data_IF_342767167098
#
_entry.id   IF_342767167098
#
_cell.length_a   1.000
_cell.length_b   1.000
_cell.length_c   1.000
_cell.angle_alpha   90.00
_cell.angle_beta   90.00
_cell.angle_gamma   90.00
#
_symmetry.space_group_name_H-M   'P 1'
#
loop_
_entity.id
_entity.type
_entity.pdbx_description
1 polymer ?
#
# COMPACT_ATOMS: atom_id res chain seq x y z
N UNK A 1 28.77 51.83 -6.57
CA UNK A 1 27.51 52.00 -6.97
C UNK A 1 27.40 50.34 -7.39
N UNK A 2 28.31 49.51 -8.15
CA UNK A 2 28.10 48.49 -9.13
C UNK A 2 28.67 47.28 -8.07
N UNK A 3 29.07 47.33 -6.82
CA UNK A 3 29.58 46.36 -5.84
C UNK A 3 28.58 45.61 -5.11
N UNK A 4 27.26 46.87 -4.65
CA UNK A 4 26.31 46.43 -3.98
C UNK A 4 25.42 45.42 -4.25
N UNK A 5 24.99 45.74 -5.44
CA UNK A 5 23.94 44.89 -6.27
C UNK A 5 24.42 43.83 -6.80
N UNK A 6 25.72 43.68 -6.57
CA UNK A 6 26.25 41.77 -6.88
C UNK A 6 26.31 40.99 -5.75
N UNK A 7 26.34 41.44 -4.11
CA UNK A 7 26.21 40.97 -3.08
C UNK A 7 24.61 40.43 -2.99
N UNK A 8 24.12 41.32 -3.00
CA UNK A 8 22.39 41.10 -2.73
C UNK A 8 21.66 39.52 -3.99
N UNK A 9 22.44 39.75 -5.16
CA UNK A 9 21.65 39.12 -5.64
C UNK A 9 22.74 37.53 -5.41
N UNK A 10 23.96 37.58 -5.12
CA UNK A 10 24.09 36.28 -4.61
C UNK A 10 23.54 35.72 -3.17
N UNK A 11 23.03 36.52 -2.47
CA UNK A 11 22.75 36.11 -0.80
C UNK A 11 21.25 35.05 -1.59
N UNK A 12 20.62 36.40 -2.12
CA UNK A 12 19.04 35.95 -3.29
C UNK A 12 19.32 34.46 -4.09
N UNK A 13 19.98 34.07 -4.51
CA UNK A 13 20.35 33.02 -5.14
C UNK A 13 20.54 31.93 -4.22
N UNK A 14 21.74 31.92 -3.38
CA UNK A 14 21.59 31.01 -1.59
C UNK A 14 20.45 30.95 -1.53
N UNK A 15 19.49 31.94 -1.19
CA UNK A 15 18.64 32.01 0.01
C UNK A 15 17.17 30.83 -0.91
N UNK A 16 16.99 31.25 -2.33
CA UNK A 16 16.26 30.33 -3.27
C UNK A 16 16.78 29.10 -3.29
N UNK A 17 18.17 28.80 -3.62
CA UNK A 17 18.88 27.10 -3.69
C UNK A 17 18.37 26.50 -2.45
N UNK A 18 18.55 27.06 -1.19
CA UNK A 18 18.52 26.19 0.15
C UNK A 18 17.22 26.40 0.12
N UNK A 19 16.36 27.28 -0.51
CA UNK A 19 14.13 27.10 0.15
C UNK A 19 13.83 25.49 -1.14
N UNK A 20 14.43 25.43 -2.13
CA UNK A 20 14.65 24.93 -3.02
C UNK A 20 15.28 23.13 -2.23
N UNK A 21 16.29 23.28 -1.45
CA UNK A 21 16.60 22.11 -1.01
C UNK A 21 15.91 21.82 0.47
N UNK A 22 15.61 22.29 0.66
CA UNK A 22 14.29 22.27 2.15
C UNK A 22 12.94 21.53 1.19
N UNK A 23 12.99 22.27 0.21
CA UNK A 23 11.11 21.69 -0.07
C UNK A 23 11.64 19.89 -0.82
N UNK A 24 12.94 19.77 -1.71
CA UNK A 24 13.09 18.59 -1.78
C UNK A 24 13.25 17.51 -0.69
N UNK A 25 13.75 18.08 0.38
CA UNK A 25 13.85 16.78 1.37
C UNK A 25 12.37 16.99 2.65
N UNK A 26 12.05 18.36 2.63
CA UNK A 26 9.99 17.92 2.63
C UNK A 26 9.30 17.26 2.16
N UNK A 27 9.61 17.17 0.94
CA UNK A 27 8.71 15.98 0.08
C UNK A 27 9.32 14.43 0.15
N UNK A 28 10.59 14.34 -0.18
CA UNK A 28 11.21 13.29 0.30
C UNK A 28 10.49 12.48 1.72
N UNK A 29 10.70 13.54 3.06
CA UNK A 29 10.23 12.97 3.86
C UNK A 29 8.72 12.55 3.91
N UNK A 30 7.77 12.96 3.79
CA UNK A 30 6.40 12.90 3.30
C UNK A 30 6.36 11.52 2.33
N UNK A 31 7.07 11.48 1.11
CA UNK A 31 7.00 10.13 0.37
C UNK A 31 7.76 8.75 1.01
N UNK A 32 8.52 9.07 2.15
CA UNK A 32 8.92 7.80 2.81
C UNK A 32 7.67 7.70 4.15
N UNK A 33 7.15 8.84 4.84
CA UNK A 33 5.88 8.42 5.55
C UNK A 33 4.52 7.77 4.60
N UNK A 34 4.26 8.23 3.82
CA UNK A 34 3.53 7.64 2.99
C UNK A 34 3.77 6.37 2.74
N UNK A 35 5.15 5.93 1.90
CA UNK A 35 5.63 4.54 2.09
C UNK A 35 5.38 3.64 2.91
N UNK A 36 5.96 4.42 4.34
CA UNK A 36 5.99 3.22 5.85
C UNK A 36 4.22 3.28 5.70
N UNK A 37 3.31 4.06 5.64
CA UNK A 37 2.00 3.36 5.68
C UNK A 37 1.39 2.76 4.98
N UNK A 38 2.06 2.74 3.90
CA UNK A 38 1.08 1.89 2.84
C UNK A 38 2.09 0.36 2.76
N UNK A 39 2.49 0.27 3.62
CA UNK A 39 3.21 -1.49 4.15
C UNK A 39 2.39 -2.31 4.01
N UNK A 40 1.47 -2.15 4.89
CA UNK A 40 -0.19 -2.92 5.23
C UNK A 40 -1.14 -3.28 4.06
N UNK A 41 -1.41 -2.09 3.19
CA UNK A 41 -2.14 -1.91 2.20
C UNK A 41 -1.61 -2.85 0.84
N UNK A 42 -0.26 -2.85 0.52
CA UNK A 42 0.47 -3.37 -0.64
C UNK A 42 0.18 -4.90 -0.03
N UNK A 43 0.76 -5.36 1.52
CA UNK A 43 0.78 -6.65 1.81
C UNK A 43 -0.48 -7.49 2.02
N UNK A 44 -1.87 -6.32 2.14
CA UNK A 44 -3.23 -7.23 1.88
C UNK A 44 -3.72 -7.72 0.34
N UNK A 45 -2.67 -6.71 -0.54
CA UNK A 45 -3.19 -6.51 -1.91
C UNK A 45 -2.50 -7.92 -2.33
N UNK A 46 -0.95 -8.00 -2.20
CA UNK A 46 -0.51 -9.38 -2.59
C UNK A 46 -0.94 -10.84 -1.98
N UNK A 47 -1.79 -10.25 -0.62
CA UNK A 47 -2.36 -11.87 0.21
C UNK A 47 -3.83 -12.16 -1.08
N UNK A 48 -4.47 -10.60 -0.82
CA UNK A 48 -5.58 -11.35 -2.06
C UNK A 48 -5.52 -11.70 -3.38
N UNK A 49 -4.44 -11.11 -4.35
CA UNK A 49 -3.93 -11.77 -5.44
C UNK A 49 -3.81 -13.17 -5.41
N UNK A 50 -3.11 -13.75 -4.01
CA UNK A 50 -2.81 -15.02 -4.25
C UNK A 50 -3.75 -15.58 -3.98
N UNK A 51 -4.95 -15.45 -2.76
CA UNK A 51 -6.29 -16.01 -2.55
C UNK A 51 -6.37 -16.35 -4.24
N UNK A 52 -6.53 -15.21 -4.95
CA UNK A 52 -7.82 -15.50 -6.32
C UNK A 52 -6.72 -16.47 -6.92
N UNK A 53 -5.47 -16.18 -7.38
CA UNK A 53 -4.40 -17.40 -7.75
C UNK A 53 -4.99 -18.54 -7.09
N UNK A 54 -4.95 -18.93 -6.13
CA UNK A 54 -5.56 -20.18 -5.43
C UNK A 54 -6.82 -20.89 -5.62
N UNK A 55 -7.54 -20.22 -5.56
CA UNK A 55 -9.16 -20.38 -5.69
C UNK A 55 -9.03 -20.78 -7.38
N UNK A 56 -8.17 -20.00 -8.40
CA UNK A 56 -7.74 -20.61 -10.00
C UNK A 56 -7.52 -21.74 -10.06
N UNK A 57 -6.79 -21.94 -9.16
CA UNK A 57 -5.73 -23.61 -9.01
C UNK A 57 -6.90 -24.51 -8.48
N UNK A 58 -7.72 -24.08 -7.51
CA UNK A 58 -8.93 -25.58 -7.10
C UNK A 58 -10.00 -25.23 -8.49
N UNK A 59 -10.16 -24.39 -8.79
CA UNK A 59 -11.28 -24.94 -10.26
C UNK A 59 -10.88 -25.63 -11.38
N UNK A 60 -9.41 -25.44 -11.39
CA UNK A 60 -8.61 -25.75 -12.91
C UNK A 60 -8.80 -27.41 -12.69
N UNK A 61 -7.88 -27.77 -10.94
CA UNK A 61 -8.27 -29.35 -10.68
C UNK A 61 -9.87 -29.70 -10.55
N UNK A 62 -10.37 -29.28 -10.62
CA UNK A 62 -11.79 -29.81 -10.48
C UNK A 62 -12.48 -29.94 -11.62
N UNK A 63 -11.57 -29.10 -13.01
CA UNK A 63 -12.45 -29.31 -14.04
C UNK A 63 -11.85 -30.46 -14.75
N UNK A 64 -10.64 -30.85 -14.48
CA UNK A 64 -9.18 -31.68 -15.11
C UNK A 64 -10.27 -32.91 -14.38
N UNK A 65 -10.77 -33.03 -13.32
CA UNK A 65 -11.27 -34.47 -12.55
C UNK A 65 -12.54 -34.82 -13.61
N UNK A 66 -13.14 -33.74 -14.20
CA UNK A 66 -14.57 -33.73 -14.73
C UNK A 66 -14.43 -34.02 -16.45
N UNK A 67 -13.05 -33.67 -16.77
CA UNK A 67 -13.16 -34.71 -18.52
C UNK A 67 -13.20 -35.77 -17.97
N UNK A 68 -14.01 -36.47 -18.21
CA UNK A 68 -14.15 -38.07 -18.90
C UNK A 68 -13.90 -37.89 -20.04
N UNK A 69 -13.01 -38.84 -20.89
CA UNK A 69 -13.22 -40.07 -21.88
C UNK A 69 -13.61 -39.46 -23.50
N UNK A 70 -13.28 -38.38 -24.17
CA UNK A 70 -13.20 -38.33 -25.61
C UNK A 70 -12.23 -38.61 -26.06
N UNK A 71 -11.80 -39.55 -26.55
CA UNK A 71 -11.01 -40.40 -27.29
C UNK A 71 -10.24 -39.88 -28.12
N UNK A 72 -9.88 -38.36 -28.33
CA UNK A 72 -9.42 -37.65 -28.87
C UNK A 72 -7.53 -37.42 -28.85
N UNK A 73 -6.59 -37.53 -28.62
CA UNK A 73 -5.36 -37.10 -28.37
C UNK A 73 -5.33 -35.75 -28.76
N UNK A 74 -5.37 -34.81 -27.86
CA UNK A 74 -5.31 -33.35 -27.73
C UNK A 74 -3.17 -33.27 -27.57
N UNK A 75 -3.01 -32.92 -28.41
CA UNK A 75 -1.30 -32.73 -28.08
C UNK A 75 -1.07 -31.51 -27.12
N UNK A 76 -0.90 -31.74 -26.17
CA UNK A 76 -0.35 -30.70 -24.71
C UNK A 76 0.10 -31.91 -23.62
N UNK A 77 1.24 -31.61 -22.80
CA UNK A 77 1.68 -32.35 -21.93
C UNK A 77 0.42 -31.86 -20.91
N UNK A 78 -0.31 -32.57 -20.53
CA UNK A 78 -1.70 -32.30 -19.00
C UNK A 78 -0.41 -32.04 -18.10
N UNK A 79 -0.74 -31.39 -17.58
CA UNK A 79 -0.18 -30.57 -16.57
C UNK A 79 -0.58 -31.74 -15.31
N UNK A 80 0.41 -32.42 -14.53
CA UNK A 80 -0.02 -33.43 -13.44
C UNK A 80 -0.97 -32.74 -12.21
N UNK A 81 -1.64 -33.45 -12.46
CA UNK A 81 -2.72 -33.21 -10.84
C UNK A 81 -2.38 -32.94 -9.44
N UNK A 82 -1.18 -33.42 -9.55
CA UNK A 82 -0.16 -33.77 -8.51
C UNK A 82 0.94 -32.20 -8.22
N UNK A 83 1.10 -32.04 -9.57
CA UNK A 83 2.21 -30.89 -9.86
C UNK A 83 1.07 -29.29 -9.41
N UNK A 84 -0.03 -29.92 -9.84
CA UNK A 84 -1.13 -28.32 -9.56
C UNK A 84 -1.47 -28.66 -7.86
N UNK A 85 -1.91 -29.28 -7.26
CA UNK A 85 -1.38 -29.66 -6.08
C UNK A 85 -0.48 -28.99 -4.88
N UNK A 86 0.65 -29.42 -5.54
CA UNK A 86 2.14 -29.16 -5.29
C UNK A 86 1.45 -27.06 -4.78
N UNK A 87 1.82 -27.09 -6.27
CA UNK A 87 1.50 -25.69 -6.20
C UNK A 87 0.59 -24.41 -5.96
N UNK A 88 -0.47 -25.30 -5.14
CA UNK A 88 -1.36 -24.90 -4.29
C UNK A 88 -1.10 -24.70 -3.30
N UNK A 89 -0.38 -25.87 -2.60
CA UNK A 89 0.20 -25.90 -1.58
C UNK A 89 0.95 -24.47 -0.96
N UNK A 90 2.08 -24.21 -1.94
CA UNK A 90 3.19 -23.22 -2.00
C UNK A 90 2.67 -21.85 -2.05
N UNK A 91 1.23 -22.04 -2.58
CA UNK A 91 0.87 -20.65 -2.18
C UNK A 91 -0.01 -20.15 -1.17
N UNK A 92 -0.57 -21.51 -0.98
CA UNK A 92 -1.27 -21.64 0.77
C UNK A 92 -0.47 -21.25 1.74
N UNK A 93 0.92 -21.82 1.83
CA UNK A 93 1.94 -21.18 2.89
C UNK A 93 2.72 -19.74 2.51
N UNK A 94 2.45 -19.63 1.06
CA UNK A 94 2.76 -17.70 1.09
C UNK A 94 2.16 -17.21 1.46
N UNK A 95 0.74 -17.47 1.60
CA UNK A 95 -0.20 -16.98 2.16
C UNK A 95 -0.06 -16.29 3.47
N UNK A 96 0.04 -17.76 4.05
CA UNK A 96 0.14 -17.80 5.61
C UNK A 96 1.55 -16.76 6.20
N UNK A 97 2.27 -17.01 5.50
CA UNK A 97 3.68 -16.07 5.88
C UNK A 97 3.68 -14.45 5.52
N UNK A 98 2.48 -14.16 4.64
CA UNK A 98 2.41 -12.85 4.31
C UNK A 98 1.11 -12.32 4.73
N UNK A 99 0.06 -13.24 5.73
CA UNK A 99 -1.03 -13.01 6.68
C UNK A 99 -0.36 -12.79 8.21
N UNK A 100 1.17 -13.63 8.91
CA UNK A 100 1.50 -13.28 9.82
C UNK A 100 2.55 -11.95 9.54
N UNK A 101 3.30 -11.46 8.36
CA UNK A 101 3.82 -10.43 8.33
C UNK A 101 2.78 -9.36 7.98
N UNK A 102 2.14 -9.61 7.67
CA UNK A 102 0.88 -8.09 7.61
C UNK A 102 0.10 -7.94 9.09
N UNK A 103 0.09 -8.62 10.40
CA UNK A 103 -0.27 -8.82 11.07
C UNK A 103 0.79 -7.91 12.37
N UNK A 104 2.24 -8.01 11.95
CA UNK A 104 3.23 -7.08 12.89
C UNK A 104 3.55 -6.09 11.82
N UNK A 105 3.19 -5.84 10.41
CA UNK A 105 2.71 -4.56 10.13
C UNK A 105 1.47 -3.71 10.11
N UNK A 106 0.57 -4.00 10.76
CA UNK A 106 -0.54 -3.59 11.10
C UNK A 106 -0.06 -2.97 12.54
N UNK A 107 0.13 -3.82 13.19
CA UNK A 107 0.64 -3.75 14.98
C UNK A 107 1.43 -2.25 14.87
N UNK A 108 2.54 -2.41 13.70
CA UNK A 108 3.36 -0.91 14.13
C UNK A 108 2.69 0.10 13.72
N UNK A 109 1.86 -0.08 12.18
CA UNK A 109 0.93 1.22 11.88
C UNK A 109 -0.31 1.67 12.77
N UNK A 110 -0.88 1.09 13.29
CA UNK A 110 -1.79 1.35 14.64
C UNK A 110 -0.81 2.28 15.99
N UNK A 111 0.36 1.84 16.07
CA UNK A 111 0.96 2.68 17.22
C UNK A 111 1.43 3.59 16.83
N UNK A 112 1.83 3.88 15.52
CA UNK A 112 1.59 5.23 14.91
C UNK A 112 0.76 5.93 14.51
N UNK A 113 -0.01 5.79 14.19
CA UNK A 113 -1.77 5.99 14.36
C UNK A 113 -2.25 6.67 15.71
N UNK A 114 -1.90 5.81 17.08
CA UNK A 114 -2.69 5.86 18.00
C UNK A 114 -1.52 7.31 19.05
N UNK A 115 -0.83 7.72 18.20
CA UNK A 115 0.29 8.48 18.60
C UNK A 115 0.04 10.08 18.24
N UNK A 116 -1.07 10.14 17.81
CA UNK A 116 -1.72 11.33 17.13
C UNK A 116 -2.35 12.18 18.16
N UNK A 117 -2.34 13.12 18.65
CA UNK A 117 -3.22 14.10 19.05
C UNK A 117 -4.64 13.87 18.96
N UNK A 118 -4.49 14.50 17.08
CA UNK A 118 -5.89 14.58 16.65
C UNK A 118 -6.55 13.35 16.28
N UNK A 119 -7.58 12.77 17.04
CA UNK A 119 -8.07 11.96 16.86
C UNK A 119 -9.28 11.78 14.98
N UNK A 120 -9.76 12.94 14.81
CA UNK A 120 -10.02 12.92 13.28
C UNK A 120 -8.97 12.13 12.72
N UNK A 121 -7.82 13.11 12.79
CA UNK A 121 -5.89 12.33 12.02
C UNK A 121 -6.19 11.10 12.18
N UNK A 122 -6.20 10.48 13.23
CA UNK A 122 -5.91 8.81 13.12
C UNK A 122 -7.15 8.09 12.60
N UNK A 123 -8.24 8.57 12.83
CA UNK A 123 -9.52 7.94 12.09
C UNK A 123 -9.65 7.67 10.72
N UNK A 124 -8.26 8.85 10.05
CA UNK A 124 -8.92 8.87 8.86
C UNK A 124 -7.65 8.45 7.84
N UNK A 125 -6.29 7.99 8.84
CA UNK A 125 -5.24 7.06 8.69
C UNK A 125 -5.73 5.88 8.48
N UNK A 126 -6.71 5.56 9.57
CA UNK A 126 -6.67 4.03 9.91
C UNK A 126 -7.31 3.64 8.80
N UNK A 127 -9.01 4.09 8.20
CA UNK A 127 -9.72 3.55 7.34
C UNK A 127 -9.18 3.70 6.12
N UNK A 128 -7.83 4.41 5.70
CA UNK A 128 -7.00 4.59 4.70
C UNK A 128 -6.34 3.47 4.66
N UNK A 129 -5.34 3.62 5.92
CA UNK A 129 -3.95 2.55 5.49
C UNK A 129 -4.34 1.07 6.16
N UNK A 130 -5.23 0.93 6.80
CA UNK A 130 -5.22 -0.39 7.85
C UNK A 130 -6.84 -1.00 7.57
N UNK A 131 -7.76 -0.26 7.34
CA UNK A 131 -9.17 -0.47 6.61
C UNK A 131 -9.20 -0.70 4.77
N UNK A 132 -8.04 -0.08 4.39
CA UNK A 132 -8.00 -0.11 2.88
C UNK A 132 -9.09 0.41 2.32
N UNK A 133 -10.06 1.54 2.98
CA UNK A 133 -10.99 1.82 2.56
C UNK A 133 -10.49 3.25 1.35
N UNK A 134 -11.30 3.60 -0.02
CA UNK A 134 -11.10 4.42 -0.60
C UNK A 134 -11.66 5.77 -0.22
N UNK A 135 -11.08 6.93 -0.59
CA UNK A 135 -11.47 8.25 0.12
C UNK A 135 -13.35 8.60 0.07
N UNK A 136 -13.75 8.10 -1.55
CA UNK A 136 -15.12 8.27 -1.46
C UNK A 136 -15.71 7.40 -0.73
N UNK A 137 -15.41 6.27 -0.07
CA UNK A 137 -15.80 5.64 1.13
C UNK A 137 -15.89 6.12 2.18
N UNK A 138 -14.57 6.63 2.97
CA UNK A 138 -14.36 7.32 3.84
C UNK A 138 -15.69 8.53 4.00
N UNK A 139 -15.65 9.04 2.71
CA UNK A 139 -16.12 10.89 2.63
C UNK A 139 -18.08 10.43 2.65
N UNK A 140 -18.31 9.38 2.54
CA UNK A 140 -19.80 8.52 2.42
C UNK A 140 -19.90 8.13 3.96
N UNK A 141 -18.76 7.45 4.82
CA UNK A 141 -19.31 6.83 6.17
C UNK A 141 -19.07 7.90 7.21
N UNK A 142 -18.21 9.25 6.97
CA UNK A 142 -18.19 9.87 7.75
C UNK A 142 -18.52 11.57 7.66
N UNK A 143 -19.53 10.93 6.55
CA UNK A 143 -20.52 12.24 6.07
C UNK A 143 -19.75 13.49 5.65
N UNK A 144 -18.61 13.84 5.07
CA UNK A 144 -17.46 14.75 4.76
C UNK A 144 -17.55 14.54 3.27
N UNK A 145 -16.98 15.97 3.15
CA UNK A 145 -16.95 15.76 1.43
C UNK A 145 -15.44 15.68 1.18
N UNK A 146 -15.24 14.97 -0.54
CA UNK A 146 -14.01 14.13 -0.14
C UNK A 146 -12.74 15.20 -0.59
N UNK A 147 -12.75 16.37 -0.99
CA UNK A 147 -11.93 17.14 -0.76
C UNK A 147 -11.38 17.18 1.28
N UNK A 148 -12.41 17.24 1.77
CA UNK A 148 -12.04 17.46 3.12
C UNK A 148 -11.22 16.22 4.09
N UNK A 149 -11.89 15.49 3.14
CA UNK A 149 -10.67 13.89 3.67
C UNK A 149 -9.72 13.92 3.50
N UNK A 150 -9.09 14.57 1.89
CA UNK A 150 -8.24 14.32 1.26
C UNK A 150 -7.01 15.37 2.45
N UNK A 151 -7.78 16.77 2.45
CA UNK A 151 -7.20 17.67 3.43
C UNK A 151 -6.66 17.16 4.56
N UNK A 152 -7.60 16.18 5.78
CA UNK A 152 -7.31 15.78 6.79
C UNK A 152 -6.09 14.63 6.83
N UNK A 153 -6.21 13.87 5.79
CA UNK A 153 -5.34 12.72 5.07
C UNK A 153 -3.70 13.62 4.94
N UNK A 154 -3.77 14.95 4.49
CA UNK A 154 -2.90 15.16 4.25
C UNK A 154 -2.06 15.88 5.31
N UNK A 155 -2.76 16.15 6.39
CA UNK A 155 -2.27 17.19 7.64
C UNK A 155 -1.79 15.63 8.56
N UNK A 156 -2.93 15.19 8.62
CA UNK A 156 -2.69 13.81 9.23
C UNK A 156 -1.34 12.65 9.29
N UNK A 157 -0.97 12.77 7.38
CA UNK A 157 0.68 12.08 7.26
C UNK A 157 1.56 13.00 7.51
N UNK A 158 1.13 14.85 7.46
CA UNK A 158 2.73 15.30 7.72
C UNK A 158 2.44 15.51 9.17
N UNK A 159 1.50 15.28 10.57
CA UNK A 159 1.82 15.13 11.99
C UNK A 159 2.47 13.53 12.13
N UNK A 160 2.14 12.66 11.50
CA UNK A 160 2.35 11.66 12.04
C UNK A 160 4.43 11.49 12.38
N UNK A 161 4.86 10.77 13.32
CA UNK A 161 6.18 10.60 13.70
C UNK A 161 6.45 9.28 13.36
N UNK A 162 7.52 9.10 12.08
CA UNK A 162 7.91 7.38 12.03
C UNK A 162 8.69 7.35 13.26
N UNK A 163 8.95 5.82 13.66
CA UNK A 163 9.79 5.16 14.72
C UNK A 163 11.04 5.20 13.95
#
# INVERSE_FOLDING_TARGET
MYKIYKADYRVERAAVAQAQRLGVILLKVELEKKNYLMRYRKNREAVRRLEKKAVELDQQCCRTKSQNFTGMPRGGTPVSIEEMIADKEEIEERIQRLKSKGRTIRAEILSAIDDLENARHAEILEAFFVDCKEFDEIAREKEYNKRHVIRLYTEAVNSIALP
#
